data_IF_628161003891
#
_entry.id   IF_628161003891
#
_cell.length_a   1.000
_cell.length_b   1.000
_cell.length_c   1.000
_cell.angle_alpha   90.00
_cell.angle_beta   90.00
_cell.angle_gamma   90.00
#
_symmetry.space_group_name_H-M   'P 1'
#
loop_
_entity.id
_entity.type
_entity.pdbx_description
1 polymer ?
#
# COMPACT_ATOMS: atom_id res chain seq x y z
N UNK A 1 -28.39 68.36 -36.67
CA UNK A 1 -28.17 67.18 -35.55
C UNK A 1 -28.34 65.61 -36.43
N UNK A 2 -28.26 65.52 -37.95
CA UNK A 2 -28.22 63.84 -38.22
C UNK A 2 -26.73 63.85 -38.07
N UNK A 3 -25.58 64.69 -38.11
CA UNK A 3 -23.77 64.56 -38.22
C UNK A 3 -23.54 64.29 -36.59
N UNK A 4 -24.67 64.47 -35.36
CA UNK A 4 -24.17 64.03 -34.41
C UNK A 4 -24.38 62.48 -34.08
N UNK A 5 -25.90 62.26 -34.63
CA UNK A 5 -26.65 60.58 -34.69
C UNK A 5 -25.80 59.74 -35.21
N UNK A 6 -25.20 60.18 -36.43
CA UNK A 6 -24.51 59.54 -37.32
C UNK A 6 -22.75 58.93 -36.73
N UNK A 7 -22.38 60.20 -35.77
CA UNK A 7 -21.29 59.83 -35.66
C UNK A 7 -21.07 59.17 -33.70
N UNK A 8 -22.65 59.47 -33.35
CA UNK A 8 -23.28 58.42 -32.09
C UNK A 8 -23.09 56.83 -32.33
N UNK A 9 -23.99 56.38 -33.28
CA UNK A 9 -23.60 55.33 -33.97
C UNK A 9 -22.55 54.80 -34.58
N UNK A 10 -21.74 55.46 -34.67
CA UNK A 10 -20.19 55.02 -35.47
C UNK A 10 -19.42 54.76 -33.67
N UNK A 11 -19.32 55.46 -33.07
CA UNK A 11 -18.71 55.27 -31.81
C UNK A 11 -19.55 54.23 -30.88
N UNK A 12 -21.27 53.90 -30.77
CA UNK A 12 -21.36 52.74 -30.37
C UNK A 12 -20.88 51.44 -30.77
N UNK A 13 -20.42 51.70 -32.23
CA UNK A 13 -20.69 50.00 -32.84
C UNK A 13 -18.55 50.03 -32.40
N UNK A 14 -18.24 50.62 -32.70
CA UNK A 14 -16.03 51.35 -32.09
C UNK A 14 -16.74 50.17 -30.66
N UNK A 15 -17.34 51.45 -29.88
CA UNK A 15 -16.87 50.39 -28.28
C UNK A 15 -17.49 48.98 -28.37
N UNK A 16 -18.46 48.84 -28.80
CA UNK A 16 -19.03 47.12 -29.31
C UNK A 16 -17.98 46.27 -29.67
N UNK A 17 -17.13 46.60 -30.52
CA UNK A 17 -16.20 45.74 -31.24
C UNK A 17 -15.14 45.63 -30.11
N UNK A 18 -14.72 46.87 -29.40
CA UNK A 18 -13.86 46.70 -28.19
C UNK A 18 -13.85 46.55 -27.45
N UNK A 19 -15.49 46.01 -26.54
CA UNK A 19 -16.13 44.93 -25.74
C UNK A 19 -15.78 44.06 -25.92
N UNK A 20 -16.15 42.86 -27.61
CA UNK A 20 -16.46 41.95 -27.37
C UNK A 20 -14.84 41.62 -27.71
N UNK A 21 -14.03 42.43 -28.62
CA UNK A 21 -12.37 42.26 -28.35
C UNK A 21 -12.37 42.07 -27.47
N UNK A 22 -11.90 42.54 -26.10
CA UNK A 22 -11.39 42.62 -25.24
C UNK A 22 -12.05 41.32 -23.70
N UNK A 23 -13.74 41.19 -24.04
CA UNK A 23 -14.29 40.01 -23.66
C UNK A 23 -14.10 38.27 -23.97
N UNK A 24 -13.34 38.30 -25.24
CA UNK A 24 -12.93 37.69 -26.16
C UNK A 24 -11.64 36.98 -25.98
N UNK A 25 -10.22 37.95 -25.36
CA UNK A 25 -9.48 37.78 -24.76
C UNK A 25 -9.17 37.35 -23.09
N UNK A 26 -10.44 37.94 -22.79
CA UNK A 26 -10.26 37.46 -20.98
C UNK A 26 -10.85 36.23 -21.06
N UNK A 27 -11.97 35.65 -22.06
CA UNK A 27 -12.34 34.52 -22.19
C UNK A 27 -11.06 33.45 -22.57
N UNK A 28 -10.41 33.76 -23.79
CA UNK A 28 -9.07 32.81 -24.32
C UNK A 28 -7.77 32.88 -22.78
N UNK A 29 -7.64 34.04 -22.01
CA UNK A 29 -6.63 33.98 -21.41
C UNK A 29 -7.26 33.33 -20.09
N UNK A 30 -7.98 33.20 -19.82
CA UNK A 30 -9.17 32.22 -18.48
C UNK A 30 -8.83 31.02 -19.19
N UNK A 31 -9.20 30.34 -20.50
CA UNK A 31 -9.43 29.22 -20.53
C UNK A 31 -7.61 28.52 -20.86
N UNK A 32 -6.85 29.39 -21.48
CA UNK A 32 -5.51 29.12 -21.16
C UNK A 32 -4.82 28.84 -19.89
N UNK A 33 -5.06 29.91 -18.60
CA UNK A 33 -5.27 29.12 -17.48
C UNK A 33 -6.14 27.87 -16.78
N UNK A 34 -7.08 27.65 -17.42
CA UNK A 34 -7.75 26.82 -16.83
C UNK A 34 -6.82 25.88 -17.27
N UNK A 35 -6.40 25.39 -18.95
CA UNK A 35 -5.75 24.38 -19.37
C UNK A 35 -4.75 24.11 -18.60
N UNK A 36 -3.54 25.19 -18.67
CA UNK A 36 -2.34 25.33 -17.76
C UNK A 36 -2.72 24.08 -16.18
N UNK A 37 -3.77 25.16 -15.73
CA UNK A 37 -4.16 24.04 -14.51
C UNK A 37 -4.38 22.64 -14.16
N UNK A 38 -5.52 22.50 -14.95
CA UNK A 38 -5.43 21.32 -15.13
C UNK A 38 -4.32 20.47 -15.49
N UNK A 39 -3.62 20.52 -16.28
CA UNK A 39 -2.27 19.99 -17.06
C UNK A 39 -1.13 19.82 -15.46
N UNK A 40 -1.26 20.76 -15.10
CA UNK A 40 -0.40 21.42 -13.95
C UNK A 40 -0.55 20.09 -12.83
N UNK A 41 -2.08 20.02 -12.21
CA UNK A 41 -2.31 19.54 -11.19
C UNK A 41 -2.69 17.86 -12.20
N UNK A 42 -3.32 17.60 -12.88
CA UNK A 42 -2.78 16.06 -13.16
C UNK A 42 -1.69 15.51 -13.63
N UNK A 43 -0.75 16.64 -13.51
CA UNK A 43 0.75 15.71 -13.18
C UNK A 43 1.04 15.88 -12.00
N UNK A 44 0.69 16.71 -11.10
CA UNK A 44 0.98 16.55 -9.66
C UNK A 44 0.33 14.95 -8.98
N UNK A 45 -1.30 15.27 -9.40
CA UNK A 45 -1.51 13.71 -9.04
C UNK A 45 -1.45 12.29 -9.26
N UNK A 46 -0.53 12.28 -10.99
CA UNK A 46 -0.37 11.71 -11.04
C UNK A 46 0.90 11.42 -10.45
N UNK A 47 1.89 12.05 -10.57
CA UNK A 47 2.80 11.61 -9.74
C UNK A 47 2.49 11.11 -8.13
N UNK A 48 1.69 11.69 -7.40
CA UNK A 48 1.36 11.33 -6.29
C UNK A 48 0.78 9.63 -6.11
N UNK A 49 -0.07 9.33 -7.04
CA UNK A 49 -0.59 8.20 -7.34
C UNK A 49 0.83 7.08 -7.55
N UNK A 50 1.85 7.76 -8.31
CA UNK A 50 2.60 6.38 -8.72
C UNK A 50 3.68 6.40 -7.57
N UNK A 51 3.87 7.21 -6.37
CA UNK A 51 4.03 7.26 -4.80
C UNK A 51 3.52 6.06 -4.33
N UNK A 52 2.22 6.07 -4.11
CA UNK A 52 1.37 5.36 -3.43
C UNK A 52 1.54 4.00 -4.13
N UNK A 53 1.56 3.71 -5.06
CA UNK A 53 1.81 2.27 -5.82
C UNK A 53 3.91 2.01 -5.75
N UNK A 54 4.58 2.63 -5.86
CA UNK A 54 6.23 2.13 -5.39
C UNK A 54 6.06 2.20 -3.67
N UNK A 55 5.61 2.52 -2.58
CA UNK A 55 5.11 2.82 -1.50
C UNK A 55 4.69 1.02 -1.39
N UNK A 56 3.13 0.85 -1.54
CA UNK A 56 2.59 -0.28 -1.45
C UNK A 56 3.74 -1.39 -2.25
N UNK A 57 3.71 -1.38 -3.11
CA UNK A 57 5.30 -2.57 -3.68
C UNK A 57 6.31 -2.62 -2.85
N UNK A 58 7.02 -1.56 -2.04
CA UNK A 58 7.91 -1.65 -1.43
C UNK A 58 7.33 -2.62 0.21
N UNK A 59 6.45 -1.96 0.50
CA UNK A 59 5.98 -2.77 1.61
C UNK A 59 5.76 -4.44 1.34
N UNK A 60 4.77 -3.94 0.25
CA UNK A 60 4.20 -5.76 -0.24
C UNK A 60 5.41 -6.53 0.23
N UNK A 61 6.66 -5.96 -0.56
CA UNK A 61 7.99 -6.83 -1.00
C UNK A 61 8.84 -7.45 0.25
N UNK A 62 8.42 -6.50 1.41
CA UNK A 62 9.24 -6.66 2.54
C UNK A 62 8.68 -7.40 3.72
N UNK A 63 6.93 -6.85 3.93
CA UNK A 63 6.34 -7.07 4.87
C UNK A 63 5.01 -7.78 4.77
N UNK A 64 4.65 -8.10 3.64
CA UNK A 64 3.32 -8.79 3.94
C UNK A 64 4.15 -10.62 3.19
N UNK A 65 3.80 -11.63 3.75
CA UNK A 65 3.76 -12.94 3.57
C UNK A 65 3.23 -12.85 2.15
N UNK A 66 3.29 -13.42 1.15
CA UNK A 66 2.73 -14.15 -0.20
C UNK A 66 1.14 -13.20 -0.60
N UNK A 67 1.32 -12.23 -0.01
CA UNK A 67 0.18 -11.36 -0.57
C UNK A 67 0.78 -9.76 -1.44
N UNK A 68 0.29 -10.09 -2.87
CA UNK A 68 0.56 -8.74 -4.14
C UNK A 68 -0.27 -8.13 -4.34
N UNK A 69 -0.34 -6.90 -4.71
CA UNK A 69 -1.45 -6.23 -5.44
C UNK A 69 -0.74 -6.08 -6.97
N UNK A 70 -1.83 -7.03 -7.68
CA UNK A 70 -1.43 -7.42 -9.11
C UNK A 70 -2.44 -6.27 -10.75
N UNK A 71 -2.93 -5.44 -10.24
CA UNK A 71 -3.44 -4.69 -10.85
C UNK A 71 -3.83 -3.26 -9.73
N UNK A 72 -3.77 -2.23 -10.56
CA UNK A 72 -3.96 -0.74 -10.33
C UNK A 72 -5.18 -0.43 -11.28
N UNK A 73 -6.20 0.95 -10.65
CA UNK A 73 -7.04 1.50 -11.39
C UNK A 73 -7.74 2.57 -10.99
N UNK A 74 -7.58 3.85 -11.31
CA UNK A 74 -7.93 5.26 -10.68
C UNK A 74 -9.78 4.90 -9.57
N UNK A 75 -9.76 5.69 -8.97
CA UNK A 75 -10.88 5.24 -7.52
C UNK A 75 -11.28 6.45 -7.75
N UNK A 76 -12.02 7.05 -8.50
CA UNK A 76 -11.95 8.53 -8.51
C UNK A 76 -11.20 9.86 -8.46
N UNK A 77 -12.19 10.74 -8.43
CA UNK A 77 -10.73 12.08 -8.07
C UNK A 77 -11.40 13.27 -8.95
N UNK A 78 -10.87 14.53 -8.57
CA UNK A 78 -10.83 16.15 -9.10
C UNK A 78 -10.00 16.23 -9.57
N UNK A 79 -9.66 17.67 -9.52
CA UNK A 79 -8.74 18.76 -10.55
C UNK A 79 -7.42 18.24 -9.00
N UNK A 80 -7.92 18.28 -7.82
CA UNK A 80 -7.11 18.81 -6.70
C UNK A 80 -7.01 17.26 -5.92
N UNK A 81 -7.42 16.48 -6.12
CA UNK A 81 -7.27 15.40 -5.47
C UNK A 81 -7.43 13.88 -6.41
N UNK A 82 -6.76 12.52 -5.73
CA UNK A 82 -7.39 11.53 -7.15
C UNK A 82 -7.07 10.32 -5.85
N UNK A 83 -7.50 9.36 -6.28
CA UNK A 83 -7.92 7.99 -5.80
C UNK A 83 -7.18 7.09 -6.74
N UNK A 84 -6.51 6.04 -6.30
CA UNK A 84 -6.00 4.77 -6.28
C UNK A 84 -6.99 3.62 -5.76
N UNK A 85 -7.24 2.79 -7.12
CA UNK A 85 -7.35 1.13 -6.24
C UNK A 85 -6.52 0.57 -6.60
N UNK A 86 -6.41 -1.08 -5.90
CA UNK A 86 -5.45 -2.36 -6.45
C UNK A 86 -6.18 -3.61 -5.90
N UNK A 87 -6.18 -4.68 -6.68
CA UNK A 87 -6.82 -5.60 -6.36
C UNK A 87 -5.37 -6.63 -5.63
N UNK A 88 -5.56 -7.25 -4.40
CA UNK A 88 -4.69 -8.06 -3.95
C UNK A 88 -4.84 -9.52 -3.78
N UNK A 89 -4.07 -10.10 -4.22
CA UNK A 89 -4.14 -11.82 -4.25
C UNK A 89 -3.00 -12.00 -3.56
N UNK A 90 -3.60 -13.64 -3.05
CA UNK A 90 -2.70 -14.23 -1.56
C UNK A 90 -2.11 -15.43 -2.76
N UNK A 91 -1.29 -15.85 -2.72
CA UNK A 91 -0.42 -16.83 -3.35
C UNK A 91 -0.13 -18.12 -2.29
N UNK A 92 -0.91 -19.38 -2.46
CA UNK A 92 -1.08 -20.93 -1.82
C UNK A 92 -1.14 -21.40 -2.86
N UNK A 93 0.49 -22.17 -2.76
CA UNK A 93 1.05 -23.05 -3.14
C UNK A 93 1.48 -22.74 -4.90
N UNK A 94 1.24 -21.54 -5.32
CA UNK A 94 1.39 -21.49 -6.25
C UNK A 94 -0.06 -20.88 -6.90
N UNK A 95 -1.23 -20.82 -6.47
CA UNK A 95 -2.58 -20.40 -7.03
C UNK A 95 -2.94 -18.96 -6.09
N UNK A 96 -2.97 -18.09 -7.00
CA UNK A 96 -3.40 -17.05 -6.56
C UNK A 96 -5.02 -16.94 -6.08
N UNK A 97 -5.27 -16.57 -5.00
CA UNK A 97 -6.13 -16.33 -4.25
C UNK A 97 -6.15 -14.74 -3.88
N UNK A 98 -8.19 -14.41 -4.22
CA UNK A 98 -8.32 -13.39 -4.32
C UNK A 98 -8.37 -12.52 -2.62
N UNK A 99 -7.36 -11.58 -2.41
CA UNK A 99 -7.40 -11.60 -1.01
C UNK A 99 -8.19 -10.50 -0.94
N UNK A 100 -8.45 -9.11 -2.04
CA UNK A 100 -9.32 -7.78 -1.41
C UNK A 100 -8.81 -6.86 -2.04
N UNK A 101 -9.22 -5.60 -2.29
CA UNK A 101 -8.90 -4.20 -2.41
C UNK A 101 -7.86 -3.66 -1.84
N UNK A 102 -6.76 -3.01 -1.91
CA UNK A 102 -6.23 -2.21 -1.31
C UNK A 102 -6.20 -0.71 -1.88
N UNK A 103 -7.23 0.42 -1.23
CA UNK A 103 -7.62 1.82 -1.66
C UNK A 103 -6.74 2.94 -1.00
N UNK A 104 -6.38 3.92 -1.92
CA UNK A 104 -5.81 5.02 -1.15
C UNK A 104 -6.00 6.16 -2.11
N UNK A 105 -6.50 7.63 -1.42
CA UNK A 105 -6.84 8.88 -1.33
C UNK A 105 -5.68 9.86 -1.51
N UNK A 106 -5.62 10.88 -1.94
CA UNK A 106 -4.64 11.65 -2.19
C UNK A 106 -4.91 13.13 -2.98
N UNK A 107 -4.55 14.09 -2.58
CA UNK A 107 -4.14 15.04 -3.45
C UNK A 107 -2.70 15.63 -3.86
N UNK A 108 -2.94 16.70 -4.11
CA UNK A 108 -2.02 17.16 -5.30
C UNK A 108 -0.76 17.29 -4.05
N UNK A 109 -0.88 17.86 -2.96
CA UNK A 109 0.43 17.93 -1.89
C UNK A 109 1.02 16.68 -1.05
N UNK A 110 -0.43 16.27 -0.88
CA UNK A 110 -0.66 15.32 0.70
C UNK A 110 -1.14 13.74 0.01
N UNK A 111 -0.73 12.98 0.70
CA UNK A 111 -1.13 11.49 0.69
C UNK A 111 -2.28 11.23 1.85
N UNK A 112 -3.54 11.27 1.30
CA UNK A 112 -4.27 11.02 2.73
C UNK A 112 -4.06 9.27 3.12
N UNK A 113 -3.37 8.96 3.26
CA UNK A 113 -3.41 7.60 3.98
C UNK A 113 -4.37 7.42 4.77
N UNK A 114 -5.79 7.16 4.28
CA UNK A 114 -6.57 6.24 4.86
C UNK A 114 -5.58 5.22 5.58
N UNK A 115 -5.89 4.86 7.10
CA UNK A 115 -5.86 4.18 7.76
C UNK A 115 -5.71 2.91 7.46
N UNK A 116 -5.46 2.61 6.42
CA UNK A 116 -5.53 1.66 5.01
C UNK A 116 -4.58 1.09 4.49
N UNK A 117 -3.74 0.33 5.02
CA UNK A 117 -3.19 -1.20 4.48
C UNK A 117 -4.60 -1.86 5.15
N UNK A 118 -5.59 -1.75 4.12
CA UNK A 118 -6.84 -2.49 4.70
C UNK A 118 -6.98 -3.79 4.40
N UNK A 119 -5.76 -4.29 3.88
CA UNK A 119 -5.23 -5.67 3.42
C UNK A 119 -5.72 -6.44 5.49
N UNK A 120 -6.15 -6.11 6.36
CA UNK A 120 -5.82 -5.87 7.88
C UNK A 120 -6.79 -5.75 8.73
N UNK A 121 -7.81 -4.83 8.13
CA UNK A 121 -9.45 -4.56 8.72
C UNK A 121 -9.57 -6.70 9.24
N UNK A 122 -9.12 -6.51 10.51
CA UNK A 122 -9.13 -7.97 11.17
C UNK A 122 -10.69 -7.83 11.98
N UNK A 123 -11.44 -8.45 12.03
CA UNK A 123 -12.33 -9.24 13.27
C UNK A 123 -11.54 -10.08 14.00
N UNK A 124 -10.94 -9.67 15.02
CA UNK A 124 -10.73 -11.06 16.37
C UNK A 124 -11.75 -11.74 16.30
N UNK A 125 -11.83 -13.08 16.77
CA UNK A 125 -12.92 -14.08 17.09
C UNK A 125 -12.67 -14.50 18.64
N UNK A 126 -13.77 -14.69 18.82
CA UNK A 126 -13.44 -15.11 20.94
C UNK A 126 -12.76 -16.02 20.96
N UNK A 127 -12.08 -16.94 20.18
CA UNK A 127 -11.26 -18.08 20.05
C UNK A 127 -9.70 -17.08 19.91
N UNK A 128 -9.61 -15.75 19.22
CA UNK A 128 -8.46 -15.14 19.36
C UNK A 128 -7.67 -15.11 17.39
N UNK A 129 -8.50 -15.51 17.01
CA UNK A 129 -8.08 -15.56 15.45
C UNK A 129 -8.75 -14.31 15.09
N UNK A 130 -7.64 -13.77 13.97
CA UNK A 130 -7.78 -12.79 13.00
C UNK A 130 -8.41 -13.11 12.01
N UNK A 131 -9.29 -12.83 11.48
CA UNK A 131 -10.37 -12.76 10.20
C UNK A 131 -10.33 -11.51 9.37
N UNK A 132 -10.15 -11.36 7.99
CA UNK A 132 -10.38 -10.25 7.35
C UNK A 132 -11.56 -10.17 6.72
N UNK A 133 -11.99 -8.61 7.15
CA UNK A 133 -13.21 -8.17 7.06
C UNK A 133 -13.93 -8.84 5.67
N UNK A 134 -13.05 -8.37 4.76
CA UNK A 134 -13.57 -8.30 3.36
C UNK A 134 -14.17 -9.89 2.12
N UNK A 135 -13.51 -10.68 2.92
CA UNK A 135 -13.11 -11.93 2.35
C UNK A 135 -13.89 -13.09 3.47
N UNK A 136 -13.71 -12.86 4.77
CA UNK A 136 -13.54 -13.70 6.26
C UNK A 136 -12.83 -14.86 6.01
N UNK A 137 -11.88 -14.65 5.97
CA UNK A 137 -10.49 -15.56 5.52
C UNK A 137 -9.76 -15.12 7.02
N UNK A 138 -9.31 -16.70 7.16
CA UNK A 138 -8.22 -16.14 8.58
C UNK A 138 -6.66 -15.94 7.92
N UNK A 139 -6.41 -14.71 8.91
CA UNK A 139 -4.99 -14.29 8.96
C UNK A 139 -4.08 -15.36 9.70
N UNK A 140 -3.10 -15.63 9.55
CA UNK A 140 -1.98 -16.01 9.76
C UNK A 140 -1.30 -15.55 10.91
N UNK A 141 -1.44 -15.33 12.05
CA UNK A 141 -1.18 -14.43 13.22
C UNK A 141 0.12 -15.16 13.66
N UNK A 142 1.48 -14.20 13.89
CA UNK A 142 2.14 -14.70 14.79
C UNK A 142 2.32 -14.26 16.01
N UNK A 143 2.98 -14.79 17.07
CA UNK A 143 2.63 -14.76 18.51
C UNK A 143 4.08 -14.49 19.03
N UNK A 144 4.34 -13.84 20.44
CA UNK A 144 5.50 -13.57 20.91
C UNK A 144 5.39 -14.19 22.13
N UNK A 145 6.30 -15.19 22.50
CA UNK A 145 6.06 -15.59 23.40
C UNK A 145 6.88 -15.87 25.01
N UNK A 146 7.25 -14.21 25.02
CA UNK A 146 7.69 -13.66 26.12
C UNK A 146 7.06 -12.33 26.22
N UNK A 147 5.71 -12.00 25.90
CA UNK A 147 4.83 -11.51 26.01
C UNK A 147 4.33 -11.67 27.23
N UNK A 148 4.08 -10.61 28.54
CA UNK A 148 3.39 -10.73 29.73
C UNK A 148 2.24 -10.11 29.71
N UNK A 149 1.36 -10.53 30.23
CA UNK A 149 -0.05 -9.65 30.94
C UNK A 149 0.41 -8.41 31.36
N UNK A 150 0.16 -7.45 30.58
CA UNK A 150 0.52 -5.87 31.39
C UNK A 150 -0.73 -5.06 31.50
N UNK A 151 -1.44 -5.12 32.74
CA UNK A 151 -2.40 -3.89 32.63
C UNK A 151 -3.94 -4.88 32.60
N UNK A 152 -3.98 -5.85 32.55
CA UNK A 152 -5.44 -6.83 32.62
C UNK A 152 -5.64 -6.50 30.21
N UNK A 153 -4.34 -6.33 29.89
CA UNK A 153 -5.19 -6.68 28.54
C UNK A 153 -4.53 -8.45 28.42
N UNK A 154 -5.73 -9.01 27.86
CA UNK A 154 -5.20 -10.71 27.46
C UNK A 154 -4.06 -10.78 26.21
N UNK A 155 -3.14 -11.44 26.89
CA UNK A 155 -2.16 -11.95 25.82
C UNK A 155 -2.86 -12.86 24.99
N UNK A 156 -2.47 -12.96 23.35
CA UNK A 156 -3.67 -14.24 22.87
C UNK A 156 -2.30 -15.77 22.78
N UNK A 157 -2.94 -16.59 23.03
CA UNK A 157 -2.32 -17.90 22.92
C UNK A 157 -2.40 -18.33 21.33
N UNK A 158 -1.47 -19.03 20.55
CA UNK A 158 -1.53 -19.56 19.41
C UNK A 158 -3.14 -20.79 19.18
N UNK A 159 -3.97 -20.40 18.67
CA UNK A 159 -4.96 -21.06 18.59
C UNK A 159 -4.94 -22.69 18.29
N UNK A 160 -3.66 -23.25 18.04
CA UNK A 160 -3.18 -24.61 18.16
C UNK A 160 -3.99 -25.61 16.79
N UNK A 161 -4.37 -24.85 15.78
CA UNK A 161 -4.85 -25.43 14.63
C UNK A 161 -4.30 -26.47 13.38
N UNK A 162 -3.19 -26.54 14.02
CA UNK A 162 -2.63 -27.54 13.20
C UNK A 162 -3.30 -28.77 12.72
N UNK A 163 -3.42 -29.84 14.34
CA UNK A 163 -4.15 -30.96 14.10
C UNK A 163 -5.41 -31.16 13.66
N UNK A 164 -6.20 -30.24 12.75
CA UNK A 164 -7.34 -29.97 12.04
C UNK A 164 -7.03 -29.95 10.54
N UNK A 165 -5.72 -29.73 9.83
CA UNK A 165 -5.21 -30.25 8.60
C UNK A 165 -5.32 -31.20 8.00
N UNK A 166 -5.77 -31.94 9.17
CA UNK A 166 -5.63 -34.05 8.59
C UNK A 166 -7.22 -34.27 8.07
N UNK A 167 -7.67 -33.52 8.66
CA UNK A 167 -9.35 -33.00 8.06
C UNK A 167 -9.84 -32.24 6.99
N UNK A 168 -8.69 -31.64 6.59
CA UNK A 168 -8.98 -30.55 5.29
C UNK A 168 -8.37 -31.62 4.11
N UNK A 169 -8.84 -32.65 3.68
CA UNK A 169 -8.43 -33.51 2.64
C UNK A 169 -8.65 -32.64 1.23
N UNK A 170 -8.09 -32.96 0.31
CA UNK A 170 -7.79 -32.06 -0.82
C UNK A 170 -8.08 -30.48 -0.85
N UNK A 171 -7.95 -29.68 -0.05
CA UNK A 171 -7.77 -28.24 0.04
C UNK A 171 -6.40 -28.13 0.49
N UNK A 172 -5.98 -26.93 0.13
CA UNK A 172 -4.82 -25.86 0.03
C UNK A 172 -4.64 -25.19 1.49
N UNK A 173 -4.06 -25.41 2.53
CA UNK A 173 -4.04 -24.86 4.03
C UNK A 173 -2.65 -23.74 4.16
N UNK A 174 -2.82 -22.89 4.18
CA UNK A 174 -1.96 -22.09 5.12
C UNK A 174 -1.92 -22.11 6.66
N UNK A 175 -0.42 -22.17 7.49
CA UNK A 175 -0.28 -22.48 8.65
C UNK A 175 0.93 -21.22 9.33
N UNK A 176 0.44 -20.45 10.17
CA UNK A 176 1.50 -20.08 10.65
C UNK A 176 1.84 -20.98 12.05
N UNK A 177 3.26 -20.88 12.19
CA UNK A 177 3.88 -21.78 12.94
C UNK A 177 4.48 -20.82 14.45
N UNK A 178 4.52 -20.74 15.53
CA UNK A 178 5.52 -20.36 16.52
C UNK A 178 5.90 -21.51 17.64
N UNK A 179 7.22 -21.53 17.17
CA UNK A 179 8.00 -22.45 17.38
C UNK A 179 8.07 -22.34 18.92
N UNK A 180 8.36 -23.24 20.01
CA UNK A 180 8.30 -23.55 21.40
C UNK A 180 9.79 -22.38 21.79
N UNK A 181 10.58 -22.65 21.10
CA UNK A 181 11.79 -21.55 21.62
C UNK A 181 12.48 -21.09 20.66
N UNK A 182 13.59 -20.50 20.41
CA UNK A 182 14.00 -19.60 19.41
C UNK A 182 14.85 -21.02 18.79
N UNK A 183 14.98 -20.56 17.47
CA UNK A 183 15.62 -21.56 16.58
C UNK A 183 16.48 -20.88 15.66
N UNK A 184 17.37 -21.08 15.14
CA UNK A 184 18.30 -20.96 14.35
C UNK A 184 17.44 -21.14 12.71
N UNK A 185 17.97 -20.56 11.80
CA UNK A 185 17.24 -20.47 10.09
C UNK A 185 17.48 -21.90 9.99
N UNK A 186 18.55 -22.08 9.96
CA UNK A 186 19.03 -24.31 9.78
C UNK A 186 18.50 -24.95 10.42
N UNK A 187 18.09 -24.85 11.80
CA UNK A 187 17.50 -26.22 12.31
C UNK A 187 15.47 -25.52 11.89
N UNK A 188 15.45 -24.78 11.58
CA UNK A 188 13.86 -24.65 11.02
C UNK A 188 13.51 -24.94 9.62
N UNK A 189 14.75 -24.85 9.04
CA UNK A 189 14.76 -25.36 7.83
C UNK A 189 14.98 -27.62 7.56
N UNK A 190 15.92 -27.60 8.68
CA UNK A 190 15.94 -28.82 8.81
C UNK A 190 14.67 -29.87 8.88
N UNK A 191 14.15 -28.80 10.30
CA UNK A 191 12.93 -29.27 10.71
C UNK A 191 11.58 -29.42 9.80
N UNK A 192 11.46 -28.56 8.85
CA UNK A 192 10.30 -28.12 8.13
C UNK A 192 10.39 -29.35 7.07
N UNK A 193 9.56 -29.86 6.37
CA UNK A 193 9.41 -30.88 5.34
C UNK A 193 9.82 -30.21 3.65
N UNK A 194 10.26 -30.91 3.34
CA UNK A 194 10.77 -30.46 2.11
C UNK A 194 9.61 -29.95 1.21
N UNK A 195 8.67 -30.81 1.02
CA UNK A 195 7.16 -30.60 0.27
C UNK A 195 6.52 -29.73 0.92
N UNK A 196 6.73 -28.84 1.49
CA UNK A 196 6.10 -27.68 2.24
C UNK A 196 6.47 -26.66 1.87
N UNK A 197 5.51 -25.41 0.63
CA UNK A 197 6.33 -23.99 0.54
C UNK A 197 6.19 -23.88 2.01
N UNK A 198 7.34 -23.05 2.03
CA UNK A 198 7.26 -21.92 3.08
C UNK A 198 7.57 -20.53 2.40
N UNK A 199 6.31 -19.49 2.57
CA UNK A 199 6.18 -18.44 2.43
C UNK A 199 7.00 -17.40 2.92
N UNK A 200 7.03 -17.42 4.28
CA UNK A 200 8.06 -16.67 4.51
C UNK A 200 8.60 -16.94 5.76
N UNK A 201 9.51 -16.28 7.06
CA UNK A 201 10.26 -16.36 8.10
C UNK A 201 10.05 -15.14 8.80
N UNK A 202 9.40 -15.52 9.90
CA UNK A 202 9.44 -14.21 10.37
C UNK A 202 10.16 -14.14 11.90
N UNK A 203 11.29 -12.86 12.20
CA UNK A 203 12.47 -13.35 12.87
C UNK A 203 12.03 -12.91 14.53
N UNK A 204 10.58 -12.35 14.51
CA UNK A 204 10.08 -12.13 16.14
C UNK A 204 10.19 -10.57 16.11
N UNK A 205 9.66 -9.90 17.68
CA UNK A 205 10.39 -8.94 17.76
C UNK A 205 11.89 -8.84 19.10
N UNK A 206 12.10 -8.05 19.34
CA UNK A 206 13.38 -8.05 20.61
C UNK A 206 12.21 -7.22 21.69
N UNK A 207 10.80 -6.87 21.43
CA UNK A 207 10.18 -6.18 22.59
C UNK A 207 9.37 -7.45 23.25
N UNK A 208 8.42 -7.04 24.34
CA UNK A 208 7.53 -7.51 25.08
C UNK A 208 6.66 -7.65 24.25
N UNK A 209 6.23 -6.73 23.76
CA UNK A 209 4.78 -6.47 23.01
C UNK A 209 3.69 -7.61 22.62
N UNK A 210 2.71 -7.71 22.47
CA UNK A 210 2.11 -9.07 21.81
C UNK A 210 2.07 -8.35 19.87
N UNK A 211 2.94 -9.44 19.05
CA UNK A 211 2.40 -9.08 17.94
C UNK A 211 1.41 -9.89 16.73
N UNK A 212 0.20 -10.60 17.99
CA UNK A 212 -0.82 -10.95 17.45
C UNK A 212 -1.75 -9.57 16.73
N UNK A 213 -2.02 -8.67 17.42
CA UNK A 213 -2.45 -7.64 17.10
C UNK A 213 -2.10 -6.43 16.34
N UNK A 214 -0.79 -6.79 15.85
CA UNK A 214 0.13 -6.27 14.73
C UNK A 214 -0.63 -6.73 13.42
N UNK A 215 -0.96 -5.42 12.70
CA UNK A 215 -1.17 -5.89 10.93
C UNK A 215 0.50 -6.19 10.68
N UNK A 216 -0.27 -7.08 9.74
CA UNK A 216 1.09 -7.64 8.42
C UNK A 216 1.92 -6.43 8.38
N UNK A 217 1.46 -5.19 8.17
CA UNK A 217 2.38 -4.08 7.93
C UNK A 217 2.98 -3.45 8.96
N UNK A 218 2.97 -3.91 10.14
CA UNK A 218 4.03 -4.15 11.19
C UNK A 218 4.59 -5.27 12.09
N UNK A 219 4.76 -6.39 11.22
CA UNK A 219 5.58 -7.52 11.62
C UNK A 219 6.85 -7.36 11.41
N UNK A 220 7.29 -6.49 10.57
CA UNK A 220 9.05 -6.60 10.15
C UNK A 220 9.79 -5.25 11.14
N UNK A 221 9.06 -5.04 12.08
CA UNK A 221 9.67 -4.11 13.12
C UNK A 221 10.19 -3.44 13.06
N UNK A 222 9.30 -2.38 11.79
CA UNK A 222 9.26 -0.72 11.56
C UNK A 222 8.22 -0.60 10.78
N UNK A 223 7.27 0.76 10.89
CA UNK A 223 6.06 0.93 10.56
C UNK A 223 6.54 1.18 8.87
N UNK A 224 5.69 1.24 7.84
CA UNK A 224 5.48 1.29 6.61
C UNK A 224 5.46 2.65 5.95
N UNK A 225 5.83 3.49 7.00
CA UNK A 225 5.98 4.73 7.29
C UNK A 225 7.98 5.16 6.84
N UNK A 226 8.23 3.99 8.24
CA UNK A 226 9.60 4.51 7.75
C UNK A 226 10.39 3.15 6.55
N UNK A 227 10.04 2.58 6.28
CA UNK A 227 10.67 2.19 4.55
C UNK A 227 10.65 3.16 3.77
N UNK A 228 9.23 3.89 3.25
CA UNK A 228 8.86 4.66 2.07
C UNK A 228 9.70 5.86 2.66
N UNK A 229 9.85 6.34 3.81
CA UNK A 229 10.28 7.87 4.30
C UNK A 229 12.45 7.67 3.94
N UNK A 230 12.79 6.47 3.50
CA UNK A 230 14.43 5.83 3.23
C UNK A 230 14.53 5.45 2.07
N UNK A 231 13.62 5.78 0.78
CA UNK A 231 13.93 6.52 -0.35
C UNK A 231 15.50 7.42 -0.37
N UNK A 232 16.67 6.67 0.19
CA UNK A 232 17.88 7.67 -0.74
C UNK A 232 19.17 6.65 0.01
N UNK A 233 18.76 6.04 1.21
CA UNK A 233 20.41 5.81 1.78
C UNK A 233 20.48 4.10 1.71
N UNK A 234 19.78 3.62 1.93
CA UNK A 234 20.10 2.51 1.90
C UNK A 234 19.93 1.52 0.26
N UNK A 235 19.06 2.00 -1.15
CA UNK A 235 19.15 1.09 -1.96
C UNK A 235 20.44 1.48 -2.91
N UNK A 236 21.52 2.44 -2.41
CA UNK A 236 22.33 2.29 -2.74
C UNK A 236 23.46 1.84 -2.40
N UNK A 237 23.39 1.27 -0.77
CA UNK A 237 24.67 0.72 -0.41
C UNK A 237 23.95 -0.31 -0.26
N UNK A 238 22.88 -0.87 -0.63
CA UNK A 238 22.31 -2.56 -1.15
C UNK A 238 23.15 -3.00 -2.37
N UNK A 239 22.24 -2.20 -3.64
CA UNK A 239 23.24 -1.83 -4.66
C UNK A 239 24.58 -2.32 -4.89
N UNK A 240 25.65 -1.54 -4.28
CA UNK A 240 27.05 -1.12 -3.95
C UNK A 240 27.54 -2.76 -3.27
N UNK A 241 26.37 -3.13 -2.06
CA UNK A 241 26.51 -4.78 -1.60
C UNK A 241 26.50 -5.80 -2.62
N UNK A 242 25.61 -5.61 -3.33
CA UNK A 242 25.22 -6.29 -3.68
C UNK A 242 26.53 -7.02 -5.37
N UNK A 243 26.50 -5.91 -5.76
CA UNK A 243 27.45 -5.23 -7.01
C UNK A 243 29.49 -5.75 -6.49
N UNK A 244 29.61 -5.81 -5.21
CA UNK A 244 30.51 -6.48 -4.31
C UNK A 244 30.26 -8.03 -4.02
N UNK A 245 29.59 -8.27 -3.78
CA UNK A 245 29.54 -9.55 -3.51
C UNK A 245 29.36 -10.47 -5.01
N UNK A 246 28.84 -10.19 -5.85
CA UNK A 246 28.88 -10.35 -7.20
C UNK A 246 30.70 -10.28 -7.91
N UNK A 247 31.57 -9.39 -7.88
CA UNK A 247 32.54 -8.95 -8.01
C UNK A 247 33.87 -9.91 -6.94
N UNK A 248 33.23 -10.81 -5.96
CA UNK A 248 34.35 -11.14 -5.21
C UNK A 248 33.84 -13.20 -5.50
N UNK A 249 32.83 -13.08 -6.19
CA UNK A 249 32.74 -14.53 -6.67
C UNK A 249 33.04 -14.98 -8.86
N UNK A 250 33.91 -13.50 -9.18
CA UNK A 250 34.51 -13.51 -10.35
C UNK A 250 35.92 -13.76 -9.96
N UNK A 251 36.51 -13.63 -9.16
CA UNK A 251 37.93 -13.20 -8.88
C UNK A 251 38.23 -14.90 -7.76
N UNK A 252 37.45 -16.08 -7.44
CA UNK A 252 37.57 -17.35 -6.88
C UNK A 252 37.23 -17.98 -8.08
#
# INVERSE_FOLDING_TARGET
>A
METFEIVAKKNKKRNRKRIILWSTTVVVVFFGIYIGARMITGKLISNQAWKVVNEVQLVESVAFPNIETYTWSANGGDMLHGGIKGRQAKDIYGIPLDYGEYKADFGILNINRGIHFHANSGRYTESGATIQIENNQKVPQFYNKNVKEEKGESVHEPTKELPYVKDMQNQLVEVALTFDKPYSLKEIRAMIPKNLKTNWYWIGTNSTGDPSWWQPSNLYGTSPDYLTKKEYVHKKEAEEAIKKSQRRREIE
#
